data_IF_771215088572
#
_entry.id   IF_771215088572
#
_cell.length_a   1.000
_cell.length_b   1.000
_cell.length_c   1.000
_cell.angle_alpha   90.00
_cell.angle_beta   90.00
_cell.angle_gamma   90.00
#
_symmetry.space_group_name_H-M   'P 1'
#
loop_
_entity.id
_entity.type
_entity.pdbx_description
1 polymer ?
#
# COMPACT_ATOMS: atom_id res chain seq x y z
N UNK A 1 0.73 -42.15 30.96
CA UNK A 1 -0.27 -40.85 30.98
C UNK A 1 0.32 -39.71 31.87
N UNK A 2 0.94 -38.86 30.77
CA UNK A 2 1.40 -37.43 31.67
C UNK A 2 0.71 -36.33 30.76
N UNK A 3 -0.38 -35.72 31.78
CA UNK A 3 -1.16 -34.87 30.73
C UNK A 3 -0.64 -33.52 31.17
N UNK A 4 0.23 -32.27 29.64
CA UNK A 4 1.05 -31.00 29.75
C UNK A 4 -0.56 -30.30 29.65
N UNK A 5 -0.52 -29.57 30.58
CA UNK A 5 -1.58 -28.28 30.64
C UNK A 5 -0.83 -27.42 29.94
N UNK A 6 -0.72 -26.91 28.98
CA UNK A 6 0.31 -25.75 28.89
C UNK A 6 -0.72 -24.64 28.63
N UNK A 7 -0.69 -23.64 29.62
CA UNK A 7 -1.34 -22.33 30.09
C UNK A 7 -1.08 -20.97 29.13
N UNK A 8 -2.20 -20.46 28.11
CA UNK A 8 -2.19 -19.77 27.13
C UNK A 8 -1.84 -18.49 28.18
N UNK A 9 -0.54 -17.51 27.59
CA UNK A 9 -1.05 -16.00 27.93
C UNK A 9 -1.60 -15.32 27.35
N UNK A 10 -2.43 -14.93 27.55
CA UNK A 10 -3.21 -13.99 26.94
C UNK A 10 -2.63 -12.25 27.43
N UNK A 11 -2.16 -11.86 26.48
CA UNK A 11 -1.76 -10.99 26.37
C UNK A 11 -3.08 -9.67 26.09
N UNK A 12 -3.28 -9.07 26.77
CA UNK A 12 -4.01 -7.87 27.02
C UNK A 12 -3.21 -6.55 27.56
N UNK A 13 -3.40 -5.66 26.33
CA UNK A 13 -3.02 -4.12 26.40
C UNK A 13 -3.84 -3.40 25.13
N UNK A 14 -5.19 -2.60 25.80
CA UNK A 14 -5.87 -1.61 25.32
C UNK A 14 -4.65 -0.41 25.56
N UNK A 15 -4.65 0.71 24.69
CA UNK A 15 -4.48 1.78 25.31
C UNK A 15 -5.34 2.68 24.18
N UNK A 16 -5.55 3.45 25.40
CA UNK A 16 -7.10 4.45 24.91
C UNK A 16 -6.15 6.02 24.77
N UNK A 17 -5.53 6.11 22.81
CA UNK A 17 -4.92 7.13 23.13
C UNK A 17 -5.91 8.69 22.79
N UNK A 18 -6.20 9.47 23.76
CA UNK A 18 -6.91 10.45 23.54
C UNK A 18 -6.53 11.38 22.88
N UNK A 19 -7.32 12.07 21.54
CA UNK A 19 -7.28 13.47 21.10
C UNK A 19 -6.98 14.61 21.85
N UNK A 20 -5.72 14.88 20.89
CA UNK A 20 -5.81 16.51 21.42
C UNK A 20 -5.52 17.16 20.26
N UNK A 21 -6.69 17.56 19.98
CA UNK A 21 -6.94 18.62 18.98
C UNK A 21 -5.87 19.78 19.43
N UNK A 22 -5.33 20.09 18.08
CA UNK A 22 -4.43 21.64 18.31
C UNK A 22 -4.89 22.80 16.88
N UNK A 23 -5.82 23.28 17.19
CA UNK A 23 -6.12 24.24 15.91
C UNK A 23 -5.38 25.21 16.11
N UNK A 24 -4.51 25.59 15.55
CA UNK A 24 -3.88 27.09 15.33
C UNK A 24 -4.15 27.56 14.18
N UNK A 25 -4.99 28.75 13.99
CA UNK A 25 -5.37 29.24 12.98
C UNK A 25 -4.55 30.11 13.26
N UNK A 26 -3.84 30.82 11.64
CA UNK A 26 -2.94 31.67 11.15
C UNK A 26 -3.07 32.03 9.69
N UNK A 27 -3.90 33.27 9.17
CA UNK A 27 -3.87 33.97 8.10
C UNK A 27 -2.66 34.46 8.40
N UNK A 28 -1.91 34.75 6.88
CA UNK A 28 -1.51 35.89 6.65
C UNK A 28 -0.72 35.76 5.05
N UNK A 29 -1.96 36.55 4.48
CA UNK A 29 -1.27 37.14 3.07
C UNK A 29 -0.01 37.25 2.33
N UNK A 30 0.57 36.90 1.15
CA UNK A 30 0.99 37.75 0.21
C UNK A 30 0.98 37.18 -0.96
N UNK A 31 -0.03 38.54 -1.77
CA UNK A 31 0.37 39.05 -3.28
C UNK A 31 1.75 39.16 -3.88
N UNK A 32 1.81 38.09 -5.18
CA UNK A 32 3.09 39.07 -6.16
C UNK A 32 3.28 38.05 -7.03
N UNK A 33 2.21 38.04 -8.13
CA UNK A 33 2.81 38.95 -9.42
C UNK A 33 4.24 38.41 -10.14
N UNK A 34 4.34 37.57 -11.07
CA UNK A 34 4.89 38.20 -12.49
C UNK A 34 4.72 36.75 -13.64
N UNK A 35 4.35 37.23 -14.41
CA UNK A 35 4.79 36.05 -15.46
C UNK A 35 5.75 35.75 -15.87
N UNK A 36 6.34 35.08 -17.10
CA UNK A 36 6.75 34.93 -18.15
C UNK A 36 7.05 32.86 -18.47
N UNK A 37 6.04 32.64 -19.53
CA UNK A 37 6.16 31.72 -20.50
C UNK A 37 7.37 32.19 -21.80
N UNK A 38 7.87 31.47 -23.02
CA UNK A 38 8.67 30.33 -23.14
C UNK A 38 9.77 30.59 -23.54
N UNK A 39 10.77 29.86 -23.27
CA UNK A 39 11.74 29.74 -24.51
C UNK A 39 12.34 28.31 -25.00
N UNK A 40 11.97 28.09 -26.01
CA UNK A 40 12.47 27.19 -26.97
C UNK A 40 13.62 26.77 -27.29
N UNK A 41 14.22 25.70 -27.27
CA UNK A 41 15.56 25.29 -27.98
C UNK A 41 15.35 23.54 -28.49
N UNK A 42 15.22 23.23 -29.82
CA UNK A 42 15.27 22.06 -30.45
C UNK A 42 16.84 21.98 -30.93
N UNK A 43 17.11 21.02 -30.69
CA UNK A 43 18.79 20.26 -31.87
C UNK A 43 19.60 20.41 -31.61
N UNK A 44 20.38 19.34 -31.16
CA UNK A 44 21.81 18.31 -32.20
C UNK A 44 22.74 18.56 -31.53
N UNK A 45 23.85 17.34 -31.20
CA UNK A 45 24.77 17.17 -31.52
C UNK A 45 26.29 16.96 -31.25
N UNK A 46 26.66 15.96 -31.01
CA UNK A 46 28.49 15.58 -30.72
C UNK A 46 29.10 16.11 -30.55
N UNK A 47 29.76 15.76 -29.20
CA UNK A 47 31.68 15.09 -29.90
C UNK A 47 32.21 14.27 -28.38
N UNK A 48 32.50 13.39 -28.91
CA UNK A 48 33.58 12.49 -28.16
C UNK A 48 34.96 13.04 -27.95
N UNK A 49 35.34 12.68 -26.77
CA UNK A 49 36.63 12.40 -26.88
C UNK A 49 37.54 12.01 -25.09
N UNK A 50 37.74 10.95 -24.83
CA UNK A 50 38.53 10.40 -23.71
C UNK A 50 39.31 10.83 -22.27
N UNK A 51 38.87 10.03 -21.44
CA UNK A 51 40.25 9.87 -20.09
C UNK A 51 40.00 11.17 -19.31
N UNK A 52 39.72 10.13 -18.19
CA UNK A 52 40.18 10.43 -16.94
C UNK A 52 39.39 9.93 -15.64
N UNK A 53 39.88 8.47 -15.16
CA UNK A 53 39.28 7.80 -14.37
C UNK A 53 39.52 8.70 -12.70
N UNK A 54 38.20 8.65 -12.36
CA UNK A 54 38.11 8.89 -10.88
C UNK A 54 38.06 7.48 -10.29
N UNK A 55 38.42 6.68 -9.21
CA UNK A 55 38.25 6.48 -8.21
C UNK A 55 37.10 5.84 -7.83
N UNK A 56 36.81 4.15 -8.19
CA UNK A 56 36.64 2.93 -6.91
C UNK A 56 35.61 3.96 -6.00
N UNK A 57 34.78 4.24 -6.09
CA UNK A 57 33.30 4.83 -5.37
C UNK A 57 32.76 3.18 -5.41
N UNK A 58 33.29 2.70 -4.30
CA UNK A 58 32.06 1.84 -3.66
C UNK A 58 30.75 1.20 -3.47
N UNK A 59 30.96 0.18 -4.36
CA UNK A 59 29.98 -0.94 -4.12
C UNK A 59 28.96 -0.43 -2.40
N UNK A 60 28.67 0.72 -2.51
CA UNK A 60 27.25 0.73 -1.61
C UNK A 60 26.55 -0.16 -2.29
N UNK A 61 25.87 -0.91 -1.79
CA UNK A 61 24.82 -1.52 -2.28
C UNK A 61 23.77 -0.42 -1.12
N UNK A 62 22.96 0.09 -1.91
CA UNK A 62 22.33 1.02 -1.30
C UNK A 62 21.34 0.18 0.28
N UNK A 63 21.35 1.37 1.49
CA UNK A 63 21.15 0.26 2.48
C UNK A 63 19.31 0.20 2.23
N UNK A 64 18.90 -1.08 2.67
CA UNK A 64 17.66 -1.51 1.96
C UNK A 64 16.92 -0.86 3.42
N UNK A 65 16.84 -0.41 4.36
CA UNK A 65 16.73 0.01 5.94
C UNK A 65 16.25 1.62 5.73
N UNK A 66 16.89 2.36 4.62
CA UNK A 66 16.54 3.40 4.00
C UNK A 66 14.99 3.89 4.19
N UNK A 67 14.53 4.36 5.25
CA UNK A 67 13.58 4.87 5.83
C UNK A 67 12.70 5.59 4.73
N UNK A 68 11.30 5.96 5.18
CA UNK A 68 10.24 6.37 4.00
C UNK A 68 10.85 8.09 4.17
N UNK A 69 11.74 8.41 2.47
CA UNK A 69 11.54 10.07 2.60
C UNK A 69 11.50 11.09 2.23
N UNK A 70 9.78 10.56 1.99
CA UNK A 70 8.93 11.43 1.71
C UNK A 70 8.37 12.09 2.53
N UNK A 71 7.74 13.34 2.34
CA UNK A 71 6.62 14.06 2.79
C UNK A 71 6.17 13.30 4.42
N UNK A 72 5.71 13.97 5.04
CA UNK A 72 4.90 13.41 6.60
C UNK A 72 3.31 12.94 5.66
N UNK A 73 3.14 11.60 6.22
CA UNK A 73 1.72 10.94 5.27
C UNK A 73 0.43 11.66 5.42
N UNK A 74 -0.48 12.07 4.62
CA UNK A 74 -1.50 12.69 4.37
C UNK A 74 -2.67 11.68 5.68
N UNK A 75 -3.17 11.99 6.51
CA UNK A 75 -4.01 11.36 7.24
C UNK A 75 -5.79 11.95 7.32
N UNK A 76 -6.89 10.84 7.71
CA UNK A 76 -7.50 11.48 7.96
C UNK A 76 -8.95 11.02 6.62
N UNK A 77 -10.14 11.90 6.26
CA UNK A 77 -10.43 12.00 5.39
C UNK A 77 -9.83 12.47 3.81
N UNK A 78 -9.90 11.53 2.75
CA UNK A 78 -8.87 12.11 1.53
C UNK A 78 -10.48 11.28 0.62
N UNK A 79 -10.08 12.82 -0.49
CA UNK A 79 -11.15 12.52 -1.63
C UNK A 79 -9.98 12.73 -3.14
N UNK A 80 -10.25 11.62 -3.86
CA UNK A 80 -9.64 11.64 -5.08
C UNK A 80 -10.25 12.59 -5.89
N UNK A 81 -11.16 13.11 -6.25
CA UNK A 81 -11.88 14.81 -6.65
C UNK A 81 -11.63 15.85 -5.94
N UNK A 82 -10.49 15.87 -5.23
CA UNK A 82 -9.92 17.36 -4.42
C UNK A 82 -8.63 17.13 -4.19
N UNK A 83 -8.24 15.87 -3.90
CA UNK A 83 -6.57 15.37 -3.20
C UNK A 83 -6.12 15.17 -4.52
N UNK A 84 -4.86 15.65 -4.78
CA UNK A 84 -3.40 15.00 -5.93
C UNK A 84 -3.47 13.59 -4.67
N UNK A 85 -3.92 12.32 -5.33
CA UNK A 85 -3.55 10.82 -4.58
C UNK A 85 -2.43 10.62 -5.31
N UNK A 86 -2.21 10.35 -6.44
CA UNK A 86 -1.54 9.77 -7.56
C UNK A 86 -0.12 9.06 -7.08
N UNK A 87 0.75 9.78 -6.43
CA UNK A 87 1.55 9.20 -5.95
C UNK A 87 2.08 9.93 -3.98
N UNK A 88 0.98 9.99 -3.93
CA UNK A 88 0.76 10.66 -2.44
C UNK A 88 0.79 9.59 -1.20
N UNK A 89 1.71 9.37 -0.14
CA UNK A 89 1.64 8.47 0.81
C UNK A 89 0.91 9.04 1.69
N UNK A 90 -0.06 8.11 2.38
CA UNK A 90 -1.20 8.51 3.28
C UNK A 90 -0.90 7.33 4.50
N UNK A 91 -0.89 7.42 5.93
CA UNK A 91 -1.03 6.58 7.05
C UNK A 91 -2.03 5.70 6.87
N UNK A 92 -1.98 4.57 7.40
CA UNK A 92 -2.93 3.47 8.12
C UNK A 92 -4.60 4.16 8.46
N UNK A 93 -4.33 5.24 9.53
CA UNK A 93 -5.59 5.79 9.78
C UNK A 93 -6.42 6.81 8.91
N UNK A 94 -5.90 7.29 7.45
CA UNK A 94 -6.15 7.56 6.44
C UNK A 94 -7.84 6.71 5.92
N UNK A 95 -8.78 7.54 5.79
CA UNK A 95 -9.45 7.33 4.85
C UNK A 95 -9.98 7.38 3.51
N UNK A 96 -10.18 6.65 2.50
CA UNK A 96 -9.98 7.07 1.28
C UNK A 96 -11.56 6.95 0.34
N UNK A 97 -11.85 7.99 -0.59
CA UNK A 97 -12.69 7.83 -1.07
C UNK A 97 -12.31 8.19 -2.51
N UNK A 98 -12.87 7.57 -3.29
CA UNK A 98 -12.35 7.56 -5.28
C UNK A 98 -13.60 7.12 -5.97
N UNK A 99 -13.59 7.59 -6.90
CA UNK A 99 -14.76 6.81 -7.72
C UNK A 99 -16.25 6.34 -6.84
N UNK A 100 -16.39 7.25 -5.68
CA UNK A 100 -17.38 6.55 -4.93
C UNK A 100 -17.22 4.88 -4.03
N UNK A 101 -15.99 4.52 -3.88
CA UNK A 101 -15.51 3.61 -3.22
C UNK A 101 -15.06 4.51 -2.05
N UNK A 102 -14.97 3.85 -1.15
CA UNK A 102 -14.73 4.60 0.51
C UNK A 102 -13.73 3.27 0.91
N UNK A 103 -12.47 3.48 1.17
CA UNK A 103 -11.25 2.24 1.64
C UNK A 103 -10.84 2.75 3.10
N UNK A 104 -10.52 1.57 3.86
CA UNK A 104 -9.33 2.60 4.69
C UNK A 104 -8.51 0.51 4.40
N UNK A 105 -7.23 0.91 4.74
CA UNK A 105 -6.46 -0.19 5.41
C UNK A 105 -6.25 -0.15 7.19
N UNK A 106 -6.48 -1.18 7.87
CA UNK A 106 -7.06 -1.22 9.46
C UNK A 106 -5.84 -2.22 9.30
N UNK A 107 -5.17 -3.24 8.82
CA UNK A 107 -4.40 -4.26 9.72
C UNK A 107 -3.78 -4.38 8.64
N UNK A 108 -2.14 -4.81 9.45
CA UNK A 108 -0.95 -5.10 8.03
C UNK A 108 -0.45 -6.13 8.88
N UNK A 109 0.60 -7.41 8.36
CA UNK A 109 0.68 -8.42 8.81
C UNK A 109 1.92 -8.62 7.96
N UNK A 110 3.47 -8.67 8.36
CA UNK A 110 4.47 -8.73 7.63
C UNK A 110 4.62 -10.54 7.55
N UNK A 111 4.31 -11.14 8.33
CA UNK A 111 4.29 -12.43 8.13
C UNK A 111 2.50 -13.31 8.60
N UNK A 112 1.93 -13.44 7.19
CA UNK A 112 1.17 -13.97 7.37
C UNK A 112 0.61 -15.60 6.85
N UNK A 113 0.01 -16.76 7.36
CA UNK A 113 -0.71 -17.57 6.65
C UNK A 113 -2.15 -17.55 6.42
N UNK A 114 -1.73 -18.03 4.91
CA UNK A 114 -3.20 -17.93 3.72
C UNK A 114 -3.98 -19.33 4.60
N UNK A 115 -5.49 -18.45 4.94
CA UNK A 115 -6.09 -20.02 5.48
C UNK A 115 -6.93 -21.20 4.41
N UNK A 116 -6.33 -22.27 4.87
CA UNK A 116 -6.60 -23.26 4.19
C UNK A 116 -7.53 -23.39 3.13
N UNK A 117 -8.82 -22.72 3.44
CA UNK A 117 -10.32 -22.87 2.54
C UNK A 117 -10.41 -21.67 1.98
N UNK A 118 -9.13 -20.96 1.78
CA UNK A 118 -9.05 -19.29 0.55
C UNK A 118 -8.47 -19.88 -0.51
N UNK A 119 -9.26 -20.15 -1.60
CA UNK A 119 -8.45 -20.23 -3.13
C UNK A 119 -8.16 -18.77 -3.48
N UNK A 120 -6.85 -18.73 -4.38
CA UNK A 120 -5.89 -17.63 -4.45
C UNK A 120 -5.34 -18.42 -5.56
N UNK A 121 -5.27 -17.61 -6.83
CA UNK A 121 -4.53 -17.46 -8.00
C UNK A 121 -2.99 -16.52 -7.91
N UNK A 122 -2.48 -17.02 -8.31
CA UNK A 122 -0.93 -15.90 -8.74
C UNK A 122 -1.07 -15.01 -10.16
N UNK A 123 -0.03 -14.47 -10.50
CA UNK A 123 -0.45 -13.55 -11.51
C UNK A 123 -0.44 -14.25 -12.69
N UNK A 124 0.23 -15.36 -12.90
CA UNK A 124 -0.34 -16.28 -14.02
C UNK A 124 -1.37 -17.42 -14.09
N UNK A 125 -2.24 -16.97 -12.70
CA UNK A 125 -3.78 -17.36 -12.67
C UNK A 125 -3.49 -18.55 -12.28
N UNK A 126 -2.19 -19.43 -11.83
CA UNK A 126 -1.93 -20.73 -11.07
C UNK A 126 -2.43 -20.48 -9.77
N UNK A 127 -2.75 -21.41 -9.41
CA UNK A 127 -3.25 -21.67 -7.88
C UNK A 127 -2.11 -21.86 -6.50
N UNK A 128 -2.28 -20.91 -5.72
CA UNK A 128 -0.94 -20.82 -4.94
C UNK A 128 -1.06 -21.66 -3.98
N UNK A 129 0.06 -22.35 -3.57
CA UNK A 129 0.56 -23.24 -2.38
C UNK A 129 0.01 -22.67 -0.92
N UNK A 130 -0.68 -22.97 0.07
CA UNK A 130 -1.52 -21.97 0.99
C UNK A 130 -0.17 -21.90 2.19
N UNK A 131 1.03 -22.89 2.16
CA UNK A 131 2.27 -22.87 2.87
C UNK A 131 2.94 -21.66 1.92
N UNK A 132 2.88 -20.90 1.25
CA UNK A 132 3.81 -19.59 0.53
C UNK A 132 3.72 -18.77 1.65
N UNK A 133 5.13 -17.99 1.76
CA UNK A 133 5.44 -16.76 2.55
C UNK A 133 4.61 -15.91 2.39
N UNK A 134 4.27 -14.97 2.82
CA UNK A 134 2.98 -14.22 2.81
C UNK A 134 3.05 -12.86 3.67
N UNK A 135 3.21 -11.84 3.46
CA UNK A 135 2.57 -10.51 3.57
C UNK A 135 0.75 -10.39 3.66
N UNK A 136 0.12 -9.90 4.46
CA UNK A 136 -1.15 -9.68 4.63
C UNK A 136 -1.83 -8.01 4.94
N UNK A 137 -2.36 -7.53 4.05
CA UNK A 137 -3.11 -6.13 4.11
C UNK A 137 -4.58 -6.74 4.42
N UNK A 138 -5.77 -5.96 5.80
CA UNK A 138 -6.81 -6.19 5.92
C UNK A 138 -7.45 -5.07 5.71
N UNK A 139 -8.64 -5.10 4.85
CA UNK A 139 -8.85 -3.39 4.06
C UNK A 139 -10.66 -3.70 3.99
N UNK A 140 -11.28 -2.40 4.99
CA UNK A 140 -12.20 -2.05 5.35
C UNK A 140 -12.90 -1.31 4.31
N UNK A 141 -14.03 -1.87 3.63
CA UNK A 141 -14.60 -1.01 2.21
C UNK A 141 -16.34 -0.68 3.16
N UNK A 142 -16.43 0.65 3.20
CA UNK A 142 -17.76 1.33 3.75
C UNK A 142 -18.55 1.62 3.11
N UNK A 143 -18.09 1.99 1.63
CA UNK A 143 -18.74 2.85 0.81
C UNK A 143 -18.69 2.01 -0.86
N UNK A 144 -19.33 1.11 -1.20
CA UNK A 144 -19.22 0.71 -2.71
C UNK A 144 -19.81 1.65 -3.46
N UNK A 145 -18.63 2.29 -4.71
CA UNK A 145 -18.57 3.27 -5.62
C UNK A 145 -19.89 1.76 -7.22
N UNK A 146 -19.76 2.47 -8.40
CA UNK A 146 -20.32 1.74 -9.31
C UNK A 146 -18.99 0.62 -9.47
N UNK A 147 -19.05 -0.39 -10.14
CA UNK A 147 -18.72 -1.29 -10.58
C UNK A 147 -18.52 -2.97 -9.68
N UNK A 148 -17.97 -3.86 -9.69
CA UNK A 148 -18.17 -4.88 -8.99
C UNK A 148 -16.28 -5.37 -9.13
N UNK A 149 -15.73 -4.80 -8.18
CA UNK A 149 -13.90 -5.40 -8.24
C UNK A 149 -14.49 -7.25 -7.99
N UNK A 150 -13.20 -7.85 -8.70
CA UNK A 150 -13.89 -9.31 -8.36
C UNK A 150 -12.89 -9.97 -6.78
N UNK A 151 -12.35 -9.24 -6.57
CA UNK A 151 -11.79 -9.05 -5.15
C UNK A 151 -10.80 -7.60 -4.48
N UNK A 152 -10.65 -8.13 -3.11
CA UNK A 152 -9.54 -7.33 -2.47
C UNK A 152 -8.58 -6.81 -3.09
N UNK A 153 -8.08 -7.60 -3.78
CA UNK A 153 -6.39 -7.82 -4.85
C UNK A 153 -6.93 -6.34 -5.86
N UNK A 154 -8.54 -6.13 -6.42
CA UNK A 154 -8.51 -5.00 -7.29
C UNK A 154 -8.66 -3.80 -6.23
N UNK A 155 -8.64 -3.99 -4.81
CA UNK A 155 -8.11 -2.47 -4.10
C UNK A 155 -6.87 -2.13 -4.04
N UNK A 156 -6.33 -3.21 -2.80
CA UNK A 156 -4.70 -2.92 -2.48
C UNK A 156 -3.76 -4.03 -3.60
N UNK A 157 -2.72 -4.11 -4.54
CA UNK A 157 -3.07 -4.59 -5.63
C UNK A 157 -1.28 -4.45 -5.50
N UNK A 158 -0.55 -4.16 -4.75
CA UNK A 158 0.91 -3.90 -4.86
C UNK A 158 1.76 -3.97 -3.38
N UNK A 159 2.66 -4.48 -3.05
CA UNK A 159 2.90 -4.04 -1.79
C UNK A 159 4.77 -3.45 -1.85
N UNK A 160 5.37 -2.13 -1.35
CA UNK A 160 6.60 -1.81 -1.54
C UNK A 160 7.47 -1.72 -0.62
N UNK A 161 8.61 -2.87 -0.33
CA UNK A 161 9.55 -2.57 0.55
C UNK A 161 10.55 -1.44 0.62
N UNK A 162 10.21 -0.22 0.99
CA UNK A 162 10.92 0.78 0.87
C UNK A 162 10.84 1.68 0.62
N UNK A 163 10.80 2.86 -0.33
CA UNK A 163 10.85 4.44 -0.85
C UNK A 163 9.64 3.77 -2.43
N UNK A 164 8.42 4.19 -2.05
CA UNK A 164 7.77 3.73 -3.37
C UNK A 164 8.56 4.73 -4.57
N UNK A 165 9.19 5.60 -4.81
CA UNK A 165 9.97 6.37 -5.77
C UNK A 165 11.30 6.02 -5.99
N UNK A 166 11.73 4.75 -5.21
CA UNK A 166 13.31 3.99 -5.48
C UNK A 166 12.98 2.75 -6.44
N UNK A 167 14.02 2.87 -7.35
CA UNK A 167 13.95 1.92 -8.54
C UNK A 167 14.65 0.60 -7.81
N UNK A 168 15.18 0.93 -6.52
CA UNK A 168 16.11 -0.64 -6.01
C UNK A 168 14.91 -1.33 -4.79
N UNK A 169 13.38 -0.67 -4.75
CA UNK A 169 12.39 -1.40 -3.47
C UNK A 169 12.05 -2.20 -4.13
N UNK A 170 11.89 -3.31 -3.28
CA UNK A 170 11.18 -4.97 -3.43
C UNK A 170 9.95 -4.62 -3.46
N UNK A 171 9.48 -5.04 -4.66
CA UNK A 171 7.76 -5.09 -4.92
C UNK A 171 7.20 -6.51 -5.01
N UNK A 172 6.38 -6.33 -4.30
CA UNK A 172 5.32 -8.17 -4.86
C UNK A 172 3.68 -7.38 -5.21
N UNK A 173 2.89 -8.19 -6.11
CA UNK A 173 1.67 -7.75 -6.33
C UNK A 173 0.89 -9.22 -5.61
N UNK A 174 -0.38 -8.59 -5.61
CA UNK A 174 -0.99 -9.13 -4.19
C UNK A 174 -1.34 -10.34 -4.91
N UNK A 175 -1.48 -11.84 -4.70
CA UNK A 175 -2.44 -12.67 -4.79
C UNK A 175 -4.09 -12.09 -5.21
N UNK A 176 -4.65 -12.65 -6.44
CA UNK A 176 -5.88 -12.85 -6.51
C UNK A 176 -6.64 -13.62 -6.21
N UNK A 177 -8.24 -13.21 -5.42
CA UNK A 177 -9.29 -14.25 -4.68
C UNK A 177 -9.71 -14.93 -5.90
N UNK A 178 -9.72 -16.10 -6.04
CA UNK A 178 -10.37 -16.57 -6.76
C UNK A 178 -11.91 -16.97 -6.29
N UNK A 179 -12.77 -17.03 -7.70
CA UNK A 179 -14.59 -17.58 -6.90
C UNK A 179 -14.67 -18.84 -6.68
N UNK A 180 -14.49 -18.50 -5.17
CA UNK A 180 -15.33 -19.97 -4.65
C UNK A 180 -16.98 -19.43 -4.67
N UNK A 181 -17.44 -20.59 -5.04
CA UNK A 181 -19.83 -20.36 -5.17
C UNK A 181 -19.83 -19.25 -4.26
N UNK A 182 -21.17 -19.05 -4.85
CA UNK A 182 -22.10 -18.22 -3.74
C UNK A 182 -22.43 -18.56 -2.39
N UNK A 183 -21.28 -17.85 -1.59
CA UNK A 183 -21.85 -18.54 0.23
C UNK A 183 -20.71 -19.27 0.83
N UNK A 184 -19.29 -18.88 -0.25
CA UNK A 184 -18.04 -19.57 0.27
C UNK A 184 -16.49 -17.71 0.15
N UNK A 185 -16.75 -17.21 -0.65
CA UNK A 185 -15.62 -16.53 -0.73
C UNK A 185 -15.80 -15.07 0.20
N UNK A 186 -14.90 -14.79 0.32
CA UNK A 186 -14.40 -13.21 0.96
C UNK A 186 -14.95 -12.22 0.65
N UNK A 187 -14.85 -12.61 -0.89
CA UNK A 187 -15.20 -11.50 -1.80
C UNK A 187 -16.94 -11.23 -2.15
N UNK A 188 -17.34 -12.20 -1.41
CA UNK A 188 -19.15 -11.63 -1.94
C UNK A 188 -19.69 -10.85 -1.30
N UNK A 189 -19.13 -10.05 -0.18
CA UNK A 189 -19.74 -8.56 0.04
C UNK A 189 -19.80 -7.87 -0.73
N UNK A 190 -18.27 -7.68 -1.62
CA UNK A 190 -17.77 -6.67 -2.71
C UNK A 190 -18.55 -6.79 -3.58
N UNK A 191 -19.11 -7.88 -4.31
CA UNK A 191 -19.58 -8.23 -5.43
C UNK A 191 -21.19 -8.05 -5.57
N UNK A 192 -21.53 -8.07 -4.24
CA UNK A 192 -23.28 -7.75 -3.90
C UNK A 192 -23.05 -6.24 -3.48
N UNK A 193 -22.55 -5.25 -3.30
CA UNK A 193 -22.19 -4.24 -3.12
C UNK A 193 -22.57 -4.30 -1.49
N UNK A 194 -22.52 -4.90 -0.68
CA UNK A 194 -22.80 -5.27 0.83
C UNK A 194 -21.84 -4.62 1.60
N UNK A 195 -22.22 -3.29 1.69
CA UNK A 195 -21.06 -2.74 3.10
C UNK A 195 -21.62 -2.33 4.13
N UNK A 196 -20.66 -2.27 5.34
CA UNK A 196 -19.52 -2.58 5.22
C UNK A 196 -18.60 -4.31 5.12
N UNK A 197 -18.00 -3.96 4.36
CA UNK A 197 -17.29 -5.25 3.58
C UNK A 197 -15.66 -5.12 4.62
N UNK A 198 -15.21 -6.46 5.02
CA UNK A 198 -13.62 -6.69 4.93
C UNK A 198 -13.34 -7.84 4.71
N UNK A 199 -11.86 -7.59 4.13
CA UNK A 199 -11.37 -8.88 3.37
C UNK A 199 -9.79 -8.31 3.77
N UNK A 200 -9.31 -9.72 3.69
CA UNK A 200 -7.77 -9.45 3.39
C UNK A 200 -7.14 -9.74 2.21
N UNK A 201 -5.91 -9.35 1.75
CA UNK A 201 -5.07 -9.37 0.73
C UNK A 201 -3.68 -9.73 1.29
N UNK A 202 -3.65 -10.64 0.26
CA UNK A 202 -1.97 -11.55 0.43
C UNK A 202 -1.62 -10.86 -0.74
N UNK A 203 0.22 -11.31 -0.04
CA UNK A 203 0.86 -10.43 -0.82
C UNK A 203 2.46 -11.94 -1.00
N UNK A 204 2.98 -12.16 -1.78
CA UNK A 204 3.67 -13.09 -1.74
C UNK A 204 5.17 -12.61 -1.20
N UNK A 205 5.98 -12.93 -0.32
CA UNK A 205 7.18 -12.60 0.06
C UNK A 205 8.04 -12.69 -0.96
N UNK A 206 8.83 -12.40 -1.74
CA UNK A 206 9.49 -12.41 -2.84
C UNK A 206 11.38 -12.74 -2.03
N UNK A 207 11.96 -13.49 -2.39
CA UNK A 207 13.57 -13.93 -2.00
C UNK A 207 14.21 -12.14 -1.55
N UNK A 208 14.40 -12.37 -0.21
CA UNK A 208 14.82 -11.30 0.73
C UNK A 208 14.63 -9.96 1.38
N UNK A 209 12.66 -10.06 0.56
CA UNK A 209 12.09 -9.04 1.40
C UNK A 209 11.88 -9.60 2.65
N UNK A 210 12.17 -8.40 3.73
CA UNK A 210 12.14 -8.37 5.17
C UNK A 210 11.56 -7.47 5.97
N UNK A 211 10.01 -7.45 5.48
CA UNK A 211 8.91 -6.61 6.03
C UNK A 211 9.15 -6.40 7.73
N UNK A 212 10.06 -7.06 8.34
CA UNK A 212 10.08 -6.82 10.03
C UNK A 212 10.56 -5.77 10.24
N UNK A 213 11.33 -4.74 9.19
CA UNK A 213 12.44 -3.67 9.54
C UNK A 213 11.96 -2.57 8.37
N UNK A 214 11.69 -1.51 8.88
CA UNK A 214 11.76 -0.57 7.94
C UNK A 214 10.51 -0.07 7.87
N UNK A 215 10.06 0.46 6.49
CA UNK A 215 8.64 0.97 5.84
C UNK A 215 8.33 0.23 4.76
N UNK A 216 7.06 -0.11 4.87
CA UNK A 216 6.37 -0.70 4.18
C UNK A 216 4.76 0.32 3.45
N UNK A 217 5.12 0.12 2.26
CA UNK A 217 3.76 0.82 1.07
C UNK A 217 2.86 -0.39 1.06
N UNK A 218 1.79 0.17 0.78
CA UNK A 218 0.30 -0.64 0.51
C UNK A 218 -0.18 0.15 -0.13
N UNK A 219 0.20 0.02 -1.96
CA UNK A 219 -0.59 0.80 -2.79
C UNK A 219 -2.07 0.42 -3.03
N UNK A 220 -2.65 1.43 -3.04
CA UNK A 220 -4.59 1.41 -2.87
C UNK A 220 -4.41 1.71 -4.47
N UNK A 221 -5.78 1.23 -5.24
CA UNK A 221 -6.30 1.80 -6.69
C UNK A 221 -8.00 1.68 -6.52
N UNK A 222 -8.21 2.84 -7.56
CA UNK A 222 -9.39 2.45 -7.79
C UNK A 222 -9.93 1.01 -8.15
N UNK A 223 -10.98 0.20 -7.69
CA UNK A 223 -11.63 -1.34 -8.64
C UNK A 223 -11.52 -0.78 -10.50
N UNK A 224 -11.86 0.69 -10.45
CA UNK A 224 -12.99 0.73 -12.05
C UNK A 224 -11.63 1.46 -12.83
N UNK A 225 -11.12 1.86 -12.48
CA UNK A 225 -10.05 3.09 -13.46
C UNK A 225 -8.41 3.03 -13.33
N UNK A 226 -8.37 1.53 -12.36
CA UNK A 226 -6.92 1.53 -11.66
C UNK A 226 -6.23 3.23 -11.19
N UNK A 227 -6.95 4.16 -11.05
CA UNK A 227 -6.38 5.09 -10.64
C UNK A 227 -5.64 4.92 -9.13
N UNK A 228 -4.59 5.48 -8.68
CA UNK A 228 -3.97 5.58 -7.73
C UNK A 228 -5.21 6.03 -6.90
N UNK A 229 -5.75 5.49 -5.26
CA UNK A 229 -5.86 5.77 -3.95
C UNK A 229 -4.80 6.21 -3.32
N UNK A 230 -3.45 6.26 -3.42
CA UNK A 230 -2.50 6.64 -2.99
C UNK A 230 -2.03 5.56 -2.31
N UNK A 231 -0.74 5.57 -1.51
CA UNK A 231 -0.04 4.55 -0.84
C UNK A 231 0.18 4.51 0.38
N UNK A 232 -0.43 3.52 1.31
CA UNK A 232 -0.31 3.74 2.61
C UNK A 232 0.78 2.89 3.36
N UNK A 233 1.64 4.18 3.91
CA UNK A 233 2.75 4.04 4.72
C UNK A 233 2.55 2.90 5.90
N UNK A 234 2.77 1.95 6.08
CA UNK A 234 3.02 0.33 7.46
C UNK A 234 4.20 1.03 8.32
N UNK A 235 4.14 0.65 9.26
CA UNK A 235 5.40 1.15 10.11
C UNK A 235 4.76 -0.26 10.82
N UNK A 236 5.24 -1.83 10.11
CA UNK A 236 4.96 -2.72 11.02
C UNK A 236 5.83 -2.98 12.46
#
# INVERSE_FOLDING_TARGET
MHTHVTTRKTAKYAVPLAAVVLVLSGCLNNEDVTKAEPASSESQEQQQSSESSPDDDSNQQPDESAGYTGPEPLTGQLDCETDDLADTVISMDAVVTCDGWTVQLTDFQAEATIPPDLELTDTNLDPVDPETPVASATIVVTTAGDGNPDGYSDIAYILIQGDPKSYTSSVSHSFREDFAGPGTSQTQCLRLAKVPCTGTVYFPLEDGMDLSTGPVIVGLHSPLSAGSMGSVLVVP
#
